data_IF_531350685389
#
_entry.id   IF_531350685389
#
_cell.length_a   1.000
_cell.length_b   1.000
_cell.length_c   1.000
_cell.angle_alpha   90.00
_cell.angle_beta   90.00
_cell.angle_gamma   90.00
#
_symmetry.space_group_name_H-M   'P 1'
#
loop_
_entity.id
_entity.type
_entity.pdbx_description
1 polymer ?
#
# COMPACT_ATOMS: atom_id res chain seq x y z
N UNK A 1 15.86 -6.76 15.84
CA UNK A 1 16.65 -7.51 15.07
C UNK A 1 16.76 -8.74 14.62
N UNK A 2 17.32 -8.55 13.26
CA UNK A 2 17.18 -9.96 12.52
C UNK A 2 17.66 -10.76 13.24
N UNK A 3 17.29 -12.28 13.31
CA UNK A 3 17.66 -13.60 13.96
C UNK A 3 18.83 -14.02 13.00
N UNK A 4 19.82 -14.46 13.79
CA UNK A 4 21.25 -15.25 13.55
C UNK A 4 21.31 -15.64 11.91
N UNK A 5 20.24 -16.96 11.74
CA UNK A 5 19.90 -18.28 10.66
C UNK A 5 19.11 -17.28 9.26
N UNK A 6 18.44 -16.11 9.66
CA UNK A 6 18.03 -14.80 8.49
C UNK A 6 19.29 -14.51 7.46
N UNK A 7 20.05 -14.26 8.71
CA UNK A 7 21.41 -13.66 8.21
C UNK A 7 22.38 -14.38 7.29
N UNK A 8 22.07 -15.94 7.81
CA UNK A 8 22.61 -16.69 7.03
C UNK A 8 22.57 -16.86 5.92
N UNK A 9 21.02 -17.29 5.52
CA UNK A 9 19.90 -17.39 4.46
C UNK A 9 20.44 -16.00 3.48
N UNK A 10 20.30 -14.98 3.39
CA UNK A 10 20.64 -13.92 2.96
C UNK A 10 21.89 -13.58 2.88
N UNK A 11 22.55 -13.90 3.16
CA UNK A 11 24.43 -14.22 2.45
C UNK A 11 24.21 -15.15 1.63
N UNK A 12 23.61 -16.32 2.03
CA UNK A 12 24.19 -17.39 1.06
C UNK A 12 23.77 -17.15 -0.33
N UNK A 13 22.40 -16.78 -0.04
CA UNK A 13 21.57 -15.85 -1.41
C UNK A 13 22.38 -14.44 -2.13
N UNK A 14 22.79 -13.76 -1.22
CA UNK A 14 24.17 -12.94 -2.01
C UNK A 14 25.43 -13.49 -2.39
N UNK A 15 26.00 -14.26 -2.35
CA UNK A 15 26.97 -15.43 -2.87
C UNK A 15 26.77 -16.03 -3.78
N UNK A 16 25.52 -16.96 -3.74
CA UNK A 16 25.11 -18.09 -4.93
C UNK A 16 24.59 -17.28 -5.99
N UNK A 17 23.66 -16.05 -5.88
CA UNK A 17 23.34 -15.70 -7.60
C UNK A 17 25.01 -14.94 -8.29
N UNK A 18 25.39 -14.64 -7.84
CA UNK A 18 26.91 -13.66 -8.47
C UNK A 18 27.70 -15.04 -9.06
N UNK A 19 27.66 -15.98 -8.60
CA UNK A 19 28.20 -17.18 -8.77
C UNK A 19 27.50 -17.96 -9.66
N UNK A 20 26.26 -17.96 -10.04
CA UNK A 20 25.41 -18.74 -10.79
C UNK A 20 25.47 -17.76 -12.02
N UNK A 21 25.22 -16.57 -12.26
CA UNK A 21 25.44 -15.51 -13.47
C UNK A 21 26.92 -15.82 -14.22
N UNK A 22 28.36 -15.57 -13.01
CA UNK A 22 29.31 -16.00 -14.00
C UNK A 22 29.69 -17.30 -14.26
N UNK A 23 28.75 -18.33 -13.92
CA UNK A 23 28.68 -19.58 -14.61
C UNK A 23 27.38 -19.55 -15.61
N UNK A 24 26.76 -18.99 -16.13
CA UNK A 24 25.96 -18.43 -16.96
C UNK A 24 24.76 -19.74 -16.61
N UNK A 25 24.84 -19.88 -15.61
CA UNK A 25 23.78 -20.74 -14.77
C UNK A 25 22.16 -19.85 -14.90
N UNK A 26 22.42 -18.86 -14.67
CA UNK A 26 20.75 -18.14 -14.28
C UNK A 26 21.50 -16.50 -14.80
N UNK A 27 20.88 -15.79 -15.79
CA UNK A 27 20.83 -14.55 -16.07
C UNK A 27 21.15 -13.33 -14.99
N UNK A 28 21.94 -12.44 -15.16
CA UNK A 28 22.16 -11.72 -13.84
C UNK A 28 20.69 -11.00 -14.68
N UNK A 29 19.88 -10.04 -13.50
CA UNK A 29 18.63 -9.36 -13.55
C UNK A 29 18.77 -8.06 -14.56
N UNK A 30 18.97 -7.84 -15.72
CA UNK A 30 18.79 -6.31 -16.30
C UNK A 30 17.37 -5.87 -15.68
N UNK A 31 17.57 -4.62 -15.54
CA UNK A 31 16.71 -3.52 -14.90
C UNK A 31 16.37 -2.52 -16.26
N UNK A 32 16.83 -2.46 -17.74
CA UNK A 32 16.35 -1.69 -18.78
C UNK A 32 14.77 -2.21 -18.86
N UNK A 33 14.08 -0.83 -18.70
CA UNK A 33 11.88 -1.43 -19.18
C UNK A 33 12.35 -1.94 -20.07
N UNK A 34 12.78 -2.09 -21.36
CA UNK A 34 12.35 -2.91 -22.75
C UNK A 34 12.82 -4.38 -22.27
N UNK A 35 13.66 -4.56 -21.49
CA UNK A 35 13.70 -6.19 -21.03
C UNK A 35 12.92 -6.74 -20.24
N UNK A 36 12.23 -5.86 -19.27
CA UNK A 36 11.55 -6.34 -18.03
C UNK A 36 10.23 -6.18 -18.86
N UNK A 37 9.70 -5.76 -20.07
CA UNK A 37 8.38 -5.59 -20.57
C UNK A 37 8.87 -6.64 -21.65
N UNK A 38 9.42 -7.34 -22.20
CA UNK A 38 9.60 -8.39 -22.81
C UNK A 38 9.37 -9.64 -22.15
N UNK A 39 10.19 -9.35 -21.22
CA UNK A 39 9.50 -10.90 -20.14
C UNK A 39 8.32 -10.74 -19.57
N UNK A 40 7.75 -9.80 -19.50
CA UNK A 40 6.45 -9.84 -18.68
C UNK A 40 5.46 -10.09 -20.05
N UNK A 41 5.59 -9.86 -21.14
CA UNK A 41 4.71 -9.96 -22.53
C UNK A 41 5.17 -12.17 -23.21
N UNK A 42 6.51 -12.23 -22.66
CA UNK A 42 6.48 -13.79 -22.72
C UNK A 42 5.75 -14.59 -21.94
N UNK A 43 6.04 -14.07 -20.56
CA UNK A 43 5.43 -14.91 -19.33
C UNK A 43 3.68 -14.60 -19.46
N UNK A 44 3.33 -14.03 -20.13
CA UNK A 44 1.96 -13.29 -20.20
C UNK A 44 1.30 -14.30 -21.45
N UNK A 45 2.12 -13.93 -22.70
CA UNK A 45 1.82 -14.55 -24.01
C UNK A 45 0.81 -13.31 -24.21
N UNK A 46 1.33 -12.38 -24.11
CA UNK A 46 0.45 -10.69 -24.22
C UNK A 46 1.48 -10.20 -24.75
N UNK A 47 1.20 -9.09 -25.37
CA UNK A 47 1.85 -7.55 -26.06
C UNK A 47 1.02 -6.32 -25.44
N UNK A 48 -0.27 -5.93 -24.89
CA UNK A 48 -0.81 -5.15 -24.73
C UNK A 48 -0.71 -4.40 -23.32
N UNK A 49 0.03 -3.70 -22.83
CA UNK A 49 -0.11 -2.96 -21.54
C UNK A 49 -0.89 -2.14 -21.43
N UNK A 50 -2.19 -2.02 -22.46
CA UNK A 50 -2.93 -1.03 -21.89
C UNK A 50 -2.55 0.62 -22.25
N UNK A 51 -2.96 1.43 -21.46
CA UNK A 51 -2.68 2.90 -21.45
C UNK A 51 -0.94 2.89 -21.21
N UNK A 52 -0.22 4.25 -21.81
CA UNK A 52 1.01 4.22 -21.66
C UNK A 52 2.23 4.97 -20.10
N UNK A 53 0.47 5.14 -19.10
CA UNK A 53 0.83 6.31 -18.23
C UNK A 53 1.60 5.86 -17.17
N UNK A 54 1.88 4.39 -16.81
CA UNK A 54 2.99 3.87 -16.29
C UNK A 54 4.59 3.77 -16.75
N UNK A 55 4.75 3.80 -18.02
CA UNK A 55 6.18 3.84 -18.24
C UNK A 55 6.73 5.19 -18.15
N UNK A 56 6.48 6.62 -17.93
CA UNK A 56 7.50 7.45 -17.08
C UNK A 56 7.86 7.06 -15.81
N UNK A 57 7.03 6.62 -14.97
CA UNK A 57 7.39 5.97 -14.04
C UNK A 57 8.36 4.86 -13.78
N UNK A 58 7.94 4.09 -14.70
CA UNK A 58 8.96 2.42 -14.84
C UNK A 58 10.27 2.94 -15.44
N UNK A 59 10.51 3.99 -16.47
CA UNK A 59 11.94 4.60 -16.68
C UNK A 59 12.68 5.03 -15.16
N UNK A 60 11.82 6.10 -14.89
CA UNK A 60 12.42 6.70 -13.56
C UNK A 60 12.95 5.87 -12.60
N UNK A 61 12.33 4.90 -11.71
CA UNK A 61 11.96 3.40 -10.97
C UNK A 61 13.18 2.44 -11.78
N UNK A 62 13.74 2.57 -12.89
CA UNK A 62 14.80 1.59 -13.30
C UNK A 62 15.82 2.62 -13.55
N UNK A 63 16.09 3.99 -14.02
CA UNK A 63 17.06 4.49 -12.97
C UNK A 63 17.41 5.05 -11.61
N UNK A 64 16.71 5.02 -10.92
CA UNK A 64 16.77 5.23 -9.63
C UNK A 64 17.19 4.20 -9.10
N UNK A 65 16.39 2.68 -9.40
CA UNK A 65 17.18 1.57 -8.93
C UNK A 65 18.78 1.05 -9.62
N UNK A 66 19.14 1.47 -10.47
CA UNK A 66 20.42 1.35 -10.85
C UNK A 66 21.76 2.48 -10.20
N UNK A 67 20.88 3.66 -9.99
CA UNK A 67 22.16 4.73 -9.49
C UNK A 67 21.83 5.08 -7.82
N UNK A 68 21.33 4.50 -7.44
CA UNK A 68 20.79 4.98 -5.67
C UNK A 68 20.27 3.64 -4.94
N UNK A 69 19.71 2.80 -5.35
CA UNK A 69 19.26 1.51 -4.49
C UNK A 69 19.91 0.75 -3.85
N UNK A 70 21.50 0.82 -3.86
CA UNK A 70 22.49 -0.47 -3.99
C UNK A 70 22.17 -1.76 -3.52
N UNK A 71 21.16 -2.06 -4.31
CA UNK A 71 20.85 -3.53 -4.41
C UNK A 71 21.49 -4.34 -4.04
N UNK A 72 21.57 -4.99 -3.32
CA UNK A 72 22.41 -6.61 -3.04
C UNK A 72 21.83 -7.73 -3.75
N UNK A 73 22.97 -9.00 -4.47
CA UNK A 73 22.58 -9.92 -5.18
C UNK A 73 21.22 -10.54 -5.32
N UNK A 74 20.57 -10.33 -4.25
CA UNK A 74 19.27 -10.94 -3.48
C UNK A 74 18.26 -9.72 -4.05
N UNK A 75 18.91 -8.26 -3.49
CA UNK A 75 17.62 -7.34 -4.01
C UNK A 75 17.39 -7.57 -5.57
N UNK A 76 18.79 -7.25 -6.22
CA UNK A 76 18.40 -7.28 -7.81
C UNK A 76 17.49 -8.55 -8.16
N UNK A 77 17.65 -9.65 -7.78
CA UNK A 77 16.16 -10.51 -8.05
C UNK A 77 15.01 -10.71 -7.71
N UNK A 78 14.75 -10.10 -6.33
CA UNK A 78 13.59 -9.73 -5.64
C UNK A 78 12.85 -8.88 -6.23
N UNK A 79 14.12 -7.39 -6.54
CA UNK A 79 13.11 -6.36 -6.93
C UNK A 79 12.68 -6.75 -8.86
N UNK A 80 13.82 -6.81 -9.25
CA UNK A 80 13.55 -7.19 -10.87
C UNK A 80 12.43 -7.95 -11.26
N UNK A 81 12.28 -9.64 -10.23
CA UNK A 81 11.26 -10.39 -10.24
C UNK A 81 9.57 -9.95 -10.10
N UNK A 82 9.79 -8.66 -8.57
CA UNK A 82 8.72 -8.37 -8.39
C UNK A 82 7.89 -7.20 -9.87
N UNK A 83 8.86 -6.40 -10.31
CA UNK A 83 8.45 -5.54 -11.51
C UNK A 83 7.90 -6.30 -12.54
N UNK A 84 8.78 -7.59 -12.88
CA UNK A 84 7.91 -8.30 -14.16
C UNK A 84 6.92 -9.14 -14.18
N UNK A 85 6.90 -9.33 -12.48
CA UNK A 85 5.31 -9.81 -12.06
C UNK A 85 4.28 -8.56 -12.28
N UNK A 86 4.77 -7.30 -11.86
CA UNK A 86 3.48 -6.14 -11.35
C UNK A 86 2.98 -6.64 -13.09
N UNK A 87 4.05 -5.94 -14.19
CA UNK A 87 4.04 -5.80 -15.84
C UNK A 87 3.10 -7.12 -16.29
N UNK A 88 3.54 -8.35 -16.04
CA UNK A 88 2.93 -9.21 -16.38
C UNK A 88 1.30 -9.10 -15.77
N UNK A 89 1.14 -8.77 -14.73
CA UNK A 89 -0.05 -8.50 -14.00
C UNK A 89 -1.16 -7.72 -14.79
N UNK A 90 -0.55 -6.41 -15.23
CA UNK A 90 -0.97 -5.95 -16.33
C UNK A 90 -1.45 -5.40 -16.90
N UNK A 91 -0.70 -6.64 -18.19
CA UNK A 91 -1.02 -7.67 -19.08
C UNK A 91 -2.50 -8.35 -19.07
N UNK A 92 -2.91 -9.31 -18.13
CA UNK A 92 -3.49 -10.06 -17.57
C UNK A 92 -4.94 -9.48 -17.89
N UNK A 93 -4.42 -8.17 -16.51
CA UNK A 93 -5.80 -7.49 -16.42
C UNK A 93 -6.26 -6.84 -17.53
N UNK A 94 -5.77 -6.33 -18.02
CA UNK A 94 -5.96 -5.59 -19.51
C UNK A 94 -6.63 -6.46 -20.64
N UNK A 95 -5.94 -8.08 -20.65
CA UNK A 95 -6.58 -8.67 -21.45
C UNK A 95 -8.02 -9.49 -21.15
N UNK A 96 -7.96 -9.62 -19.54
CA UNK A 96 -9.17 -10.14 -18.39
C UNK A 96 -10.59 -8.46 -19.33
N UNK A 97 -10.25 -7.26 -19.26
CA UNK A 97 -11.50 -6.13 -19.78
C UNK A 97 -11.39 -6.46 -21.02
N UNK A 98 -10.71 -6.58 -21.86
CA UNK A 98 -10.79 -7.43 -23.06
C UNK A 98 -11.80 -8.45 -23.33
N UNK A 99 -11.49 -9.50 -22.85
CA UNK A 99 -12.27 -10.27 -22.65
C UNK A 99 -14.07 -10.19 -22.40
N UNK A 100 -13.98 -9.31 -21.33
CA UNK A 100 -15.03 -9.11 -20.48
C UNK A 100 -15.26 -7.67 -20.30
N UNK A 101 -15.42 -6.78 -21.46
CA UNK A 101 -15.65 -5.21 -21.44
C UNK A 101 -17.20 -5.60 -20.65
N UNK A 102 -17.57 -6.15 -19.71
CA UNK A 102 -18.73 -5.35 -18.50
C UNK A 102 -18.16 -5.65 -17.24
N UNK A 103 -16.91 -5.94 -17.20
CA UNK A 103 -15.93 -5.59 -16.01
C UNK A 103 -16.06 -4.15 -15.32
N UNK A 104 -15.87 -3.24 -16.58
CA UNK A 104 -15.60 -2.18 -16.42
C UNK A 104 -17.19 -1.30 -16.12
N UNK A 105 -17.89 -1.82 -16.68
CA UNK A 105 -19.67 -1.27 -16.04
C UNK A 105 -19.75 -1.88 -14.54
N UNK A 106 -18.86 -2.69 -13.91
CA UNK A 106 -19.13 -3.12 -12.76
C UNK A 106 -19.47 -1.60 -11.80
N UNK A 107 -20.54 -1.54 -11.23
CA UNK A 107 -20.29 -0.44 -10.06
C UNK A 107 -19.62 -0.39 -8.93
N UNK A 108 -18.93 0.65 -8.75
CA UNK A 108 -18.56 0.78 -7.26
C UNK A 108 -19.61 2.04 -6.52
N UNK A 109 -20.29 1.99 -6.02
CA UNK A 109 -21.11 2.76 -5.53
C UNK A 109 -20.64 3.55 -3.74
N UNK A 110 -20.46 4.78 -3.74
CA UNK A 110 -20.18 4.97 -2.63
C UNK A 110 -18.87 4.62 -1.90
N UNK A 111 -17.73 4.31 -2.36
CA UNK A 111 -16.45 3.89 -1.57
C UNK A 111 -16.52 4.55 -0.41
N UNK A 112 -15.92 4.05 0.52
CA UNK A 112 -15.45 4.19 1.95
C UNK A 112 -13.96 3.84 1.89
N UNK A 113 -13.17 5.42 2.27
CA UNK A 113 -11.72 5.45 1.66
C UNK A 113 -11.62 5.65 3.10
N UNK A 114 -11.02 4.29 3.71
CA UNK A 114 -10.06 4.77 4.85
C UNK A 114 -8.84 5.43 4.86
N UNK A 115 -8.28 6.47 5.58
CA UNK A 115 -7.67 7.40 5.05
C UNK A 115 -6.89 7.57 6.41
N UNK A 116 -5.75 7.96 6.32
CA UNK A 116 -4.79 8.05 7.24
C UNK A 116 -3.26 7.55 7.29
N UNK A 117 -1.92 7.85 7.60
CA UNK A 117 -0.54 7.91 7.68
C UNK A 117 -0.02 6.29 8.17
N UNK A 118 0.84 5.73 7.54
CA UNK A 118 1.17 4.88 7.40
C UNK A 118 1.30 4.27 9.25
N UNK A 119 0.65 3.26 10.14
CA UNK A 119 0.98 2.85 11.11
C UNK A 119 0.00 3.77 11.82
N UNK A 120 -1.31 4.50 11.53
CA UNK A 120 -2.16 5.17 12.38
C UNK A 120 -3.44 4.42 13.08
N UNK A 121 -3.38 3.17 12.35
CA UNK A 121 -4.37 2.04 13.33
C UNK A 121 -5.62 1.87 12.29
N UNK A 122 -5.28 2.23 10.65
CA UNK A 122 -6.04 2.28 9.42
C UNK A 122 -6.02 0.88 9.10
N UNK A 123 -5.47 -0.42 9.34
CA UNK A 123 -5.42 -1.91 9.29
C UNK A 123 -6.45 -2.65 9.93
N UNK A 124 -6.64 -1.93 11.35
CA UNK A 124 -7.72 -2.06 12.52
C UNK A 124 -8.93 -1.70 12.00
N UNK A 125 -9.28 -0.50 11.58
CA UNK A 125 -10.41 -0.11 11.40
C UNK A 125 -10.90 -0.60 9.81
N UNK A 126 -9.99 -0.87 8.82
CA UNK A 126 -10.20 -1.69 7.48
C UNK A 126 -11.44 -3.04 8.17
N UNK A 127 -10.39 -3.49 8.86
CA UNK A 127 -10.77 -5.08 9.35
C UNK A 127 -11.92 -4.99 10.13
N UNK A 128 -12.25 -3.99 10.92
CA UNK A 128 -13.55 -4.00 11.72
C UNK A 128 -14.88 -3.39 10.54
N UNK A 129 -14.13 -2.57 9.73
CA UNK A 129 -15.38 -2.48 8.61
C UNK A 129 -15.79 -3.74 7.73
N UNK A 130 -14.63 -4.27 7.48
CA UNK A 130 -14.89 -5.39 6.29
C UNK A 130 -14.97 -6.89 7.49
N UNK A 131 -15.31 -6.82 8.60
CA UNK A 131 -16.55 -7.97 9.26
C UNK A 131 -17.70 -7.40 8.90
N UNK A 132 -18.31 -6.64 8.25
CA UNK A 132 -19.44 -6.75 7.87
C UNK A 132 -20.00 -7.32 6.46
N UNK A 133 -20.69 -8.16 6.31
CA UNK A 133 -21.11 -8.89 4.74
C UNK A 133 -21.49 -8.19 4.29
N UNK A 134 -22.22 -7.23 4.25
CA UNK A 134 -23.02 -5.78 3.35
C UNK A 134 -21.55 -4.88 2.96
N UNK A 135 -20.60 -5.36 3.21
CA UNK A 135 -19.45 -4.26 2.92
C UNK A 135 -18.46 -5.40 2.14
N UNK A 136 -17.28 -4.50 1.50
CA UNK A 136 -16.72 -5.68 -0.08
C UNK A 136 -15.20 -4.72 0.32
N UNK A 137 -14.25 -5.76 0.29
CA UNK A 137 -12.82 -5.13 0.15
C UNK A 137 -12.36 -6.07 -0.32
N UNK A 138 -10.65 -5.36 -0.54
CA UNK A 138 -9.89 -5.88 -1.48
C UNK A 138 -9.14 -6.80 -0.68
N UNK A 139 -9.38 -8.19 -1.05
CA UNK A 139 -8.46 -9.28 -0.18
C UNK A 139 -7.04 -9.27 -0.38
N UNK A 140 -6.26 -9.71 0.74
CA UNK A 140 -4.81 -9.71 0.49
C UNK A 140 -4.29 -10.60 -1.24
N UNK A 141 -4.69 -12.22 -1.12
CA UNK A 141 -4.75 -12.57 -2.55
C UNK A 141 -5.04 -11.84 -3.53
N UNK A 142 -6.21 -11.17 -3.61
CA UNK A 142 -6.64 -10.14 -5.06
C UNK A 142 -5.57 -9.02 -5.35
N UNK A 143 -5.04 -8.50 -3.83
CA UNK A 143 -4.08 -7.12 -3.85
C UNK A 143 -2.78 -7.89 -4.71
N UNK A 144 -2.18 -9.28 -4.20
CA UNK A 144 -1.01 -9.44 -4.42
C UNK A 144 -0.83 -9.80 -6.08
N UNK A 145 -2.38 -10.34 -6.64
CA UNK A 145 -1.98 -10.99 -7.79
C UNK A 145 -4.17 -10.64 -8.20
N UNK A 146 -3.85 -9.08 -8.81
CA UNK A 146 -5.17 -8.52 -9.21
C UNK A 146 -6.06 -9.43 -10.25
N UNK A 147 -5.06 -9.92 -11.11
CA UNK A 147 -5.70 -10.73 -12.39
C UNK A 147 -5.52 -12.09 -11.94
N UNK A 148 -6.74 -12.77 -12.47
CA UNK A 148 -6.16 -14.92 -11.86
C UNK A 148 -6.27 -14.60 -13.21
N UNK A 149 -5.34 -15.96 -13.64
CA UNK A 149 -4.75 -16.78 -14.59
C UNK A 149 -6.24 -16.70 -15.85
N UNK A 150 -6.11 -16.01 -16.96
CA UNK A 150 -7.16 -16.42 -18.02
C UNK A 150 -7.87 -17.44 -18.29
N UNK A 151 -7.34 -18.34 -17.79
CA UNK A 151 -8.28 -19.95 -18.07
C UNK A 151 -9.17 -19.97 -16.99
N UNK A 152 -9.07 -19.11 -15.70
CA UNK A 152 -10.10 -19.13 -14.70
C UNK A 152 -11.50 -19.09 -15.24
N UNK A 153 -12.34 -19.31 -14.35
CA UNK A 153 -13.99 -19.68 -14.86
C UNK A 153 -14.76 -19.11 -13.38
N UNK A 154 -15.71 -17.84 -13.41
CA UNK A 154 -16.34 -17.21 -12.75
C UNK A 154 -17.24 -18.31 -11.83
N UNK A 155 -17.07 -18.70 -10.26
CA UNK A 155 -17.60 -19.97 -9.33
C UNK A 155 -16.81 -20.72 -9.46
N UNK A 156 -15.56 -20.97 -9.59
CA UNK A 156 -14.52 -21.96 -9.98
C UNK A 156 -13.45 -21.44 -8.10
N UNK A 157 -12.81 -22.51 -7.59
CA UNK A 157 -11.37 -22.16 -6.56
C UNK A 157 -11.23 -21.11 -7.12
N UNK A 158 -10.45 -19.78 -6.58
CA UNK A 158 -9.70 -19.03 -7.15
C UNK A 158 -7.81 -19.48 -7.00
N UNK A 159 -7.26 -19.96 -8.05
CA UNK A 159 -5.89 -20.26 -7.83
C UNK A 159 -5.26 -19.01 -7.05
N UNK A 160 -5.59 -18.14 -7.37
CA UNK A 160 -4.74 -17.03 -6.42
C UNK A 160 -4.19 -17.12 -5.04
N UNK A 161 -5.39 -17.97 -4.28
CA UNK A 161 -5.29 -17.98 -3.43
C UNK A 161 -4.64 -19.11 -2.49
N UNK A 162 -3.69 -19.88 -3.34
CA UNK A 162 -2.94 -21.19 -3.04
C UNK A 162 -1.61 -20.56 -3.61
N UNK A 163 -1.88 -19.68 -4.85
CA UNK A 163 -0.33 -18.96 -4.91
C UNK A 163 0.21 -17.77 -3.50
N UNK A 164 -0.79 -16.82 -3.50
CA UNK A 164 -0.68 -16.21 -2.61
C UNK A 164 -0.15 -17.16 -1.20
N UNK A 165 -0.55 -18.44 -1.18
CA UNK A 165 0.10 -19.22 0.59
C UNK A 165 1.36 -19.34 0.17
N UNK A 166 2.02 -19.51 -1.36
CA UNK A 166 3.13 -20.36 -1.29
C UNK A 166 4.12 -18.63 -1.58
N UNK A 167 3.64 -18.08 -1.98
CA UNK A 167 4.39 -16.39 -1.72
C UNK A 167 4.48 -16.09 -0.11
N UNK A 168 3.64 -15.64 0.53
CA UNK A 168 3.52 -15.48 2.05
C UNK A 168 4.32 -17.02 2.46
N UNK A 169 4.34 -18.10 1.91
CA UNK A 169 5.21 -19.51 3.05
C UNK A 169 6.98 -18.65 2.33
N UNK A 170 7.02 -18.32 1.37
CA UNK A 170 8.73 -17.96 0.96
C UNK A 170 9.07 -16.71 1.64
N UNK A 171 8.35 -15.73 1.83
CA UNK A 171 8.62 -14.06 2.36
C UNK A 171 8.31 -15.00 3.85
N UNK A 172 8.09 -15.80 4.73
CA UNK A 172 8.17 -16.09 6.19
C UNK A 172 9.51 -16.53 6.38
N UNK A 173 10.24 -17.43 5.51
CA UNK A 173 11.37 -17.89 5.17
C UNK A 173 13.02 -16.82 4.80
N UNK A 174 12.17 -15.94 4.12
CA UNK A 174 13.30 -14.88 3.75
C UNK A 174 13.16 -13.63 5.11
N UNK A 175 12.39 -13.45 5.69
CA UNK A 175 12.39 -12.29 6.96
C UNK A 175 11.19 -12.70 7.41
N UNK A 176 11.07 -13.74 8.49
CA UNK A 176 10.35 -14.04 9.66
C UNK A 176 9.90 -13.02 10.31
N UNK A 177 10.92 -11.91 10.51
CA UNK A 177 10.39 -10.77 11.47
C UNK A 177 9.33 -10.26 10.88
N UNK A 178 8.96 -9.73 9.26
CA UNK A 178 7.63 -9.20 8.43
C UNK A 178 6.54 -9.89 8.99
N UNK A 179 6.58 -10.83 9.12
CA UNK A 179 5.27 -11.25 9.61
C UNK A 179 4.75 -10.55 10.78
N UNK A 180 5.62 -10.39 11.87
CA UNK A 180 4.82 -9.97 12.98
C UNK A 180 4.83 -8.37 12.66
N UNK A 181 5.36 -7.89 12.35
CA UNK A 181 5.18 -6.31 11.94
C UNK A 181 4.07 -5.95 10.82
N UNK A 182 3.74 -7.64 9.85
CA UNK A 182 2.68 -6.90 8.73
C UNK A 182 1.84 -8.11 8.66
N UNK A 183 1.04 -8.49 9.60
CA UNK A 183 0.52 -10.09 9.35
C UNK A 183 -0.76 -10.07 8.09
N UNK A 184 -0.15 -10.59 7.30
CA UNK A 184 -1.52 -10.35 6.10
C UNK A 184 -1.93 -11.84 6.19
N UNK A 185 -2.78 -12.32 5.84
CA UNK A 185 -3.66 -13.73 5.85
C UNK A 185 -4.66 -13.68 4.21
N UNK A 186 -4.33 -14.45 3.96
CA UNK A 186 -4.44 -14.87 2.27
C UNK A 186 -6.19 -14.29 2.20
N UNK A 187 -6.87 -14.54 2.99
CA UNK A 187 -8.60 -13.91 2.74
C UNK A 187 -8.79 -12.41 3.54
N UNK A 188 -8.14 -12.27 4.13
CA UNK A 188 -8.32 -10.86 4.92
C UNK A 188 -8.17 -9.62 4.29
N UNK A 189 -8.99 -8.74 4.57
CA UNK A 189 -9.27 -6.97 3.74
C UNK A 189 -7.69 -6.95 4.25
N UNK A 190 -7.34 -5.99 2.86
CA UNK A 190 -5.69 -5.59 2.54
C UNK A 190 -5.26 -4.75 2.01
N UNK A 191 -4.44 -3.96 1.42
CA UNK A 191 -4.19 -2.62 0.80
C UNK A 191 -4.21 -3.02 -0.48
N UNK A 192 -4.61 -2.19 -1.27
CA UNK A 192 -4.25 -1.87 -2.91
C UNK A 192 -2.80 -1.64 -3.87
N UNK A 193 -2.00 -0.84 -2.28
CA UNK A 193 -0.53 -1.21 -2.59
C UNK A 193 -0.02 -1.84 -3.60
N UNK A 194 -0.17 -3.30 -4.07
CA UNK A 194 0.33 -4.05 -5.01
C UNK A 194 -0.64 -3.84 -6.40
N UNK A 195 -1.54 -3.17 -6.03
CA UNK A 195 -2.62 -2.89 -7.44
C UNK A 195 -1.82 -1.52 -7.82
N UNK A 196 -1.51 -0.91 -6.84
CA UNK A 196 -0.77 0.59 -7.55
C UNK A 196 0.55 0.49 -7.90
N UNK A 197 0.57 -0.67 -7.96
CA UNK A 197 2.51 -1.28 -8.51
C UNK A 197 2.44 -1.68 -9.37
N UNK A 198 1.09 -2.16 -10.40
CA UNK A 198 0.99 -2.47 -11.86
C UNK A 198 1.08 -0.72 -12.67
N UNK A 199 1.00 -0.07 -11.91
CA UNK A 199 1.02 1.66 -12.57
C UNK A 199 2.31 2.23 -12.30
N UNK A 200 2.77 1.52 -11.51
CA UNK A 200 4.47 1.67 -11.40
C UNK A 200 4.22 3.17 -10.09
N UNK A 201 3.58 3.13 -9.34
CA UNK A 201 2.85 3.98 -8.21
C UNK A 201 3.41 3.86 -6.83
N UNK A 202 3.60 4.61 -5.81
CA UNK A 202 5.17 4.60 -5.30
C UNK A 202 5.38 3.69 -3.95
N UNK A 203 4.36 3.88 -3.21
CA UNK A 203 4.18 4.03 -1.86
C UNK A 203 4.87 2.51 -1.17
N UNK A 204 4.56 1.13 -2.28
CA UNK A 204 5.02 -0.14 -2.25
C UNK A 204 6.74 -0.28 -2.22
N UNK A 205 6.88 0.47 -3.48
CA UNK A 205 8.08 0.62 -4.04
C UNK A 205 9.36 1.30 -3.03
N UNK A 206 8.18 2.46 -2.52
CA UNK A 206 9.49 3.41 -1.88
C UNK A 206 9.44 2.79 -0.25
N UNK A 207 8.63 1.63 0.50
CA UNK A 207 8.68 0.96 1.02
C UNK A 207 9.95 0.28 1.28
N UNK A 208 10.06 -0.47 -0.02
CA UNK A 208 10.56 -1.73 -0.37
C UNK A 208 12.16 -1.10 -0.78
N UNK A 209 12.67 0.09 -0.95
CA UNK A 209 13.67 0.19 -2.01
C UNK A 209 14.08 1.53 -1.49
N UNK A 210 15.44 2.19 -1.38
CA UNK A 210 15.88 3.87 -1.01
C UNK A 210 16.31 4.11 -2.35
N UNK A 211 14.98 4.83 -2.79
CA UNK A 211 14.97 5.46 -4.33
C UNK A 211 14.57 6.77 -3.84
N UNK A 212 15.28 7.94 -3.75
CA UNK A 212 14.94 8.92 -3.53
C UNK A 212 14.26 9.83 -4.61
N UNK A 213 15.29 9.40 -5.67
CA UNK A 213 15.20 10.59 -7.02
C UNK A 213 13.40 9.48 -7.69
N UNK A 214 13.55 8.36 -7.57
CA UNK A 214 11.86 8.04 -7.96
C UNK A 214 10.97 8.66 -6.91
N UNK A 215 10.86 8.59 -5.72
CA UNK A 215 10.44 9.35 -4.69
C UNK A 215 9.82 10.88 -4.58
N UNK A 216 10.77 11.55 -4.90
CA UNK A 216 10.61 13.28 -5.99
C UNK A 216 9.77 13.23 -6.68
N UNK A 217 10.08 12.41 -7.83
CA UNK A 217 8.98 12.66 -9.08
C UNK A 217 7.92 11.87 -8.78
N UNK A 218 7.23 10.52 -8.03
CA UNK A 218 6.33 10.05 -7.54
C UNK A 218 5.58 11.20 -6.80
N UNK A 219 5.75 11.97 -5.69
CA UNK A 219 5.75 13.13 -5.12
C UNK A 219 4.82 14.97 -5.87
N UNK A 220 5.70 14.65 -6.81
CA UNK A 220 5.26 15.64 -8.16
C UNK A 220 4.64 16.00 -8.93
N UNK A 221 4.40 14.51 -9.60
CA UNK A 221 3.99 14.31 -10.67
C UNK A 221 2.65 13.24 -10.24
N UNK A 222 1.40 14.13 -10.70
CA UNK A 222 -0.01 13.71 -10.74
C UNK A 222 -0.17 11.92 -10.92
N UNK A 223 -0.65 11.49 -10.06
CA UNK A 223 -0.95 9.80 -10.52
C UNK A 223 -1.92 9.50 -11.05
N UNK A 224 -3.23 10.64 -11.41
CA UNK A 224 -4.13 10.15 -12.54
C UNK A 224 -4.66 8.71 -12.90
N UNK A 225 -3.41 8.67 -13.58
CA UNK A 225 -3.18 6.92 -14.33
C UNK A 225 -3.25 5.90 -13.72
N UNK A 226 -2.84 6.19 -12.05
CA UNK A 226 -3.01 4.88 -11.41
C UNK A 226 -3.79 4.55 -10.97
N UNK A 227 -4.73 5.57 -10.45
CA UNK A 227 -6.30 5.53 -10.18
C UNK A 227 -7.14 5.28 -11.13
N UNK A 228 -6.86 5.68 -12.29
CA UNK A 228 -8.13 5.07 -13.32
C UNK A 228 -7.48 3.98 -13.52
N UNK A 229 -6.36 3.09 -13.73
CA UNK A 229 -6.37 1.66 -13.99
C UNK A 229 -6.66 1.18 -12.39
N UNK A 230 -6.33 1.72 -11.36
CA UNK A 230 -6.94 0.91 -10.42
C UNK A 230 -8.59 0.04 -10.42
N UNK A 231 -9.18 1.29 -10.58
CA UNK A 231 -10.99 1.49 -10.42
C UNK A 231 -11.61 -0.42 -11.40
N UNK A 232 -10.86 -0.46 -11.93
CA UNK A 232 -10.86 -1.29 -13.14
C UNK A 232 -10.43 -2.79 -12.53
N UNK A 233 -9.85 -2.93 -11.61
CA UNK A 233 -9.14 -3.80 -10.86
C UNK A 233 -10.16 -4.47 -9.75
N UNK A 234 -10.36 -3.21 -8.99
CA UNK A 234 -11.29 -3.34 -8.42
C UNK A 234 -12.79 -3.95 -8.85
N UNK A 235 -13.42 -3.24 -9.76
CA UNK A 235 -14.65 -3.63 -10.59
C UNK A 235 -14.41 -5.45 -11.21
N UNK A 236 -12.79 -5.59 -11.50
CA UNK A 236 -12.58 -7.19 -11.53
C UNK A 236 -12.85 -8.07 -10.28
N UNK A 237 -12.63 -7.58 -9.32
CA UNK A 237 -12.75 -8.39 -8.01
C UNK A 237 -14.03 -8.94 -7.49
N UNK A 238 -14.98 -7.30 -8.20
CA UNK A 238 -16.24 -7.63 -7.33
C UNK A 238 -17.17 -8.39 -8.77
N UNK A 239 -17.08 -7.95 -9.72
CA UNK A 239 -17.03 -8.84 -10.92
C UNK A 239 -17.19 -10.36 -10.56
N UNK A 240 -15.64 -11.09 -10.38
CA UNK A 240 -15.33 -12.41 -10.41
C UNK A 240 -15.74 -13.06 -8.87
N UNK A 241 -16.16 -12.01 -8.08
CA UNK A 241 -16.82 -12.73 -6.90
C UNK A 241 -18.48 -12.81 -7.06
N UNK A 242 -19.15 -12.38 -8.49
CA UNK A 242 -20.49 -12.33 -8.50
C UNK A 242 -21.14 -11.72 -7.11
N UNK A 243 -20.03 -10.28 -6.34
CA UNK A 243 -21.27 -10.00 -5.28
C UNK A 243 -21.93 -8.62 -5.13
N UNK A 244 -23.26 -8.60 -5.17
CA UNK A 244 -24.12 -7.46 -5.12
C UNK A 244 -23.53 -6.35 -5.25
N UNK A 245 -23.84 -5.70 -6.44
CA UNK A 245 -23.01 -4.48 -6.85
C UNK A 245 -23.24 -3.10 -6.45
N UNK A 246 -24.57 -2.96 -5.32
CA UNK A 246 -25.29 -2.02 -4.33
C UNK A 246 -24.17 -2.15 -3.17
N UNK A 247 -22.91 -3.36 -2.97
CA UNK A 247 -22.64 -2.55 -1.32
C UNK A 247 -21.25 -2.23 -1.68
N UNK A 248 -20.91 -0.63 -1.02
CA UNK A 248 -20.04 0.08 -0.69
C UNK A 248 -18.39 -0.90 -0.89
N UNK A 249 -17.41 -0.43 -1.52
CA UNK A 249 -16.16 -0.89 -1.18
C UNK A 249 -15.81 -0.08 -0.09
N UNK A 250 -14.71 -0.45 0.61
CA UNK A 250 -13.54 -0.29 1.30
C UNK A 250 -12.61 -0.69 1.27
N UNK A 251 -11.55 1.05 0.62
CA UNK A 251 -10.72 0.80 -0.11
C UNK A 251 -9.76 1.72 1.37
N UNK A 252 -8.58 1.28 1.39
CA UNK A 252 -7.39 1.70 2.11
C UNK A 252 -5.77 1.19 1.81
N UNK A 253 -5.31 2.40 1.76
CA UNK A 253 -4.20 2.14 1.71
C UNK A 253 -3.37 3.76 2.26
N UNK A 254 -2.25 3.87 2.84
CA UNK A 254 -1.47 5.23 3.17
C UNK A 254 -1.01 5.84 2.58
N UNK A 255 -0.91 5.22 1.40
CA UNK A 255 -0.91 5.89 -0.31
C UNK A 255 -1.98 7.11 -0.82
N UNK A 256 -3.34 6.83 -0.35
CA UNK A 256 -4.59 7.50 -0.57
C UNK A 256 -3.97 9.20 -0.15
N UNK A 257 -3.56 9.30 1.25
CA UNK A 257 -3.34 10.39 1.77
C UNK A 257 -2.58 11.89 1.01
N UNK A 258 -1.60 11.13 0.17
CA UNK A 258 -0.76 11.75 -1.29
C UNK A 258 -1.12 11.98 -2.31
N UNK A 259 -1.80 11.26 -2.63
CA UNK A 259 -3.06 11.15 -4.00
C UNK A 259 -4.35 11.29 -3.71
N UNK A 260 -4.99 11.98 -2.61
CA UNK A 260 -6.00 12.08 -2.56
C UNK A 260 -6.94 13.09 -3.10
N UNK A 261 -6.26 13.99 -4.41
CA UNK A 261 -7.10 14.28 -5.03
C UNK A 261 -7.23 13.92 -6.28
N UNK A 262 -6.87 12.61 -7.13
CA UNK A 262 -6.43 11.54 -8.02
C UNK A 262 -7.75 10.79 -7.65
N UNK A 263 -7.33 10.47 -6.36
CA UNK A 263 -8.49 9.55 -6.24
C UNK A 263 -9.98 10.03 -5.98
N UNK A 264 -10.65 11.02 -5.32
CA UNK A 264 -11.51 11.72 -5.45
C UNK A 264 -11.68 12.06 -6.78
N UNK A 265 -11.04 12.49 -7.62
CA UNK A 265 -11.16 12.55 -9.33
C UNK A 265 -11.49 10.97 -9.83
N UNK A 266 -11.42 9.59 -9.63
CA UNK A 266 -12.06 8.65 -9.67
C UNK A 266 -13.35 8.00 -9.23
N UNK A 267 -13.41 8.56 -7.77
CA UNK A 267 -14.62 8.63 -6.76
C UNK A 267 -15.07 9.17 -6.29
N UNK A 268 -15.61 10.43 -7.18
CA UNK A 268 -16.18 11.43 -6.78
C UNK A 268 -17.41 11.46 -5.75
N UNK A 269 -18.12 9.95 -5.24
CA UNK A 269 -18.91 9.93 -4.36
C UNK A 269 -18.38 8.76 -3.02
N UNK A 270 -17.20 8.85 -2.88
CA UNK A 270 -16.47 8.77 -2.15
C UNK A 270 -17.08 9.47 -0.52
N UNK A 271 -16.86 7.84 0.79
CA UNK A 271 -16.75 8.92 2.19
C UNK A 271 -15.48 8.42 2.55
N UNK A 272 -15.16 10.01 3.37
CA UNK A 272 -13.78 9.41 4.32
C UNK A 272 -13.53 9.21 5.40
N UNK A 273 -13.31 8.01 6.03
CA UNK A 273 -13.16 7.73 7.90
C UNK A 273 -11.75 8.06 7.64
N UNK A 274 -11.16 9.18 7.96
CA UNK A 274 -9.75 9.46 8.37
C UNK A 274 -9.24 9.13 9.75
N UNK A 275 -8.39 8.70 9.90
CA UNK A 275 -7.73 8.24 11.09
C UNK A 275 -6.31 8.32 11.42
N UNK A 276 -6.26 9.37 12.90
CA UNK A 276 -5.54 9.90 12.96
C UNK A 276 -4.49 9.40 14.31
N UNK A 277 -3.11 9.86 14.50
CA UNK A 277 -2.27 9.09 15.38
C UNK A 277 -1.07 9.96 15.42
N UNK A 278 -0.95 10.44 16.75
CA UNK A 278 0.77 10.99 17.18
C UNK A 278 1.99 10.84 15.72
N UNK A 279 2.39 11.91 15.18
CA UNK A 279 2.99 12.45 13.94
C UNK A 279 4.37 11.42 14.46
N UNK A 280 5.03 11.19 15.74
CA UNK A 280 6.57 10.86 16.00
C UNK A 280 6.00 9.50 16.32
N UNK A 281 5.39 8.96 16.75
CA UNK A 281 4.71 7.14 16.89
C UNK A 281 4.60 6.96 15.31
N UNK A 282 3.73 7.17 14.19
CA UNK A 282 3.88 7.44 13.32
C UNK A 282 5.02 6.95 12.35
N UNK A 283 5.79 7.95 12.31
CA UNK A 283 7.31 8.06 11.75
C UNK A 283 8.09 7.20 12.36
N UNK A 284 8.03 7.07 13.67
CA UNK A 284 9.08 5.65 14.21
C UNK A 284 8.66 4.35 13.66
N UNK A 285 7.65 4.49 13.47
CA UNK A 285 6.76 2.80 13.33
C UNK A 285 7.39 2.70 11.79
N UNK A 286 7.30 4.06 10.96
CA UNK A 286 6.94 3.62 9.08
C UNK A 286 8.69 3.13 9.01
N UNK A 287 9.60 4.02 9.71
CA UNK A 287 11.13 4.32 9.56
C UNK A 287 11.13 2.47 9.97
N UNK A 288 10.67 1.98 11.02
CA UNK A 288 11.14 0.97 11.69
C UNK A 288 10.64 -0.43 10.53
N UNK A 289 9.60 0.01 10.22
CA UNK A 289 9.41 -1.06 9.10
C UNK A 289 9.67 -1.31 7.80
N UNK A 290 9.84 0.45 7.00
CA UNK A 290 10.51 0.05 5.88
C UNK A 290 12.30 -0.36 5.89
N UNK A 291 12.75 -0.36 6.90
CA UNK A 291 14.03 -0.34 7.66
C UNK A 291 13.84 -1.75 7.31
N UNK A 292 13.35 -3.04 7.91
CA UNK A 292 12.71 -4.04 8.12
C UNK A 292 12.90 -4.91 7.04
N UNK A 293 12.46 -3.76 5.78
CA UNK A 293 11.83 -4.44 4.16
C UNK A 293 13.32 -4.48 3.75
N UNK A 294 13.68 -3.22 3.38
CA UNK A 294 15.29 -2.54 2.73
C UNK A 294 16.24 -3.03 3.00
N UNK A 295 16.97 -3.34 4.68
CA UNK A 295 17.91 -3.99 4.81
C UNK A 295 17.98 -5.55 4.23
N UNK A 296 17.10 -6.43 4.10
CA UNK A 296 17.44 -7.68 3.45
C UNK A 296 17.86 -7.35 1.99
N UNK A 297 17.83 -6.50 1.48
CA UNK A 297 17.77 -5.98 0.00
C UNK A 297 18.87 -4.91 -0.54
N UNK A 298 19.39 -4.20 0.48
CA UNK A 298 20.01 -3.09 0.04
C UNK A 298 20.98 -2.95 1.23
N UNK A 299 22.59 -2.86 0.79
CA UNK A 299 23.78 -2.38 1.22
C UNK A 299 24.18 -0.66 1.49
N UNK A 300 23.31 0.13 1.41
CA UNK A 300 23.46 1.75 1.32
C UNK A 300 22.25 1.89 2.33
N UNK A 301 21.51 1.41 2.99
CA UNK A 301 20.25 2.33 3.51
C UNK A 301 20.64 1.95 5.08
N UNK A 302 20.55 3.09 5.76
CA UNK A 302 20.72 2.85 7.18
C UNK A 302 19.55 3.28 7.76
N UNK A 303 19.70 3.19 9.23
CA UNK A 303 18.54 3.42 10.53
C UNK A 303 18.33 4.87 9.92
N UNK A 304 19.31 5.54 10.23
CA UNK A 304 18.90 7.37 10.03
C UNK A 304 18.58 7.30 8.69
N UNK A 305 19.19 6.89 7.43
CA UNK A 305 18.26 7.37 6.57
C UNK A 305 16.68 7.06 6.10
N UNK A 306 16.62 5.74 6.91
CA UNK A 306 14.76 5.49 7.26
C UNK A 306 14.67 6.66 7.57
N UNK A 307 15.21 6.86 9.26
CA UNK A 307 14.47 7.92 9.90
C UNK A 307 14.09 9.33 9.10
N UNK A 308 14.74 10.11 8.18
CA UNK A 308 14.95 11.08 7.71
C UNK A 308 14.14 10.78 6.31
N UNK A 309 13.83 9.73 6.03
CA UNK A 309 12.73 9.59 4.87
C UNK A 309 11.62 9.76 5.18
N UNK A 310 11.22 8.80 6.16
CA UNK A 310 9.80 8.42 6.93
C UNK A 310 9.55 9.59 7.65
N UNK A 311 10.16 10.37 8.04
CA UNK A 311 9.87 11.60 8.65
C UNK A 311 9.35 12.33 7.54
N UNK A 312 9.78 12.91 6.45
CA UNK A 312 9.53 13.36 5.59
C UNK A 312 8.28 13.11 4.56
N UNK A 313 8.31 11.42 4.15
CA UNK A 313 6.80 10.85 3.93
C UNK A 313 5.65 11.09 4.37
N UNK A 314 5.86 11.06 5.79
CA UNK A 314 4.90 11.28 7.20
C UNK A 314 4.28 12.51 7.18
N UNK A 315 4.73 13.47 7.05
CA UNK A 315 4.60 14.42 6.91
C UNK A 315 4.03 14.99 5.54
N UNK A 316 4.43 14.40 4.95
CA UNK A 316 4.18 15.04 3.04
C UNK A 316 2.63 14.38 3.01
N UNK A 317 2.52 13.03 3.30
CA UNK A 317 1.17 12.61 3.44
C UNK A 317 -0.17 13.16 4.14
N UNK A 318 0.45 13.79 5.43
CA UNK A 318 -0.41 14.35 6.08
C UNK A 318 -0.74 15.63 5.77
N UNK A 319 0.19 16.60 5.51
CA UNK A 319 -0.15 17.82 4.70
C UNK A 319 -0.74 18.11 3.53
N UNK A 320 -0.64 16.77 2.48
CA UNK A 320 -1.09 16.68 1.27
C UNK A 320 -2.57 16.50 1.76
N UNK A 321 -2.81 15.72 2.61
CA UNK A 321 -4.24 14.95 2.38
C UNK A 321 -5.10 16.42 3.50
N UNK A 322 -4.52 17.09 4.28
CA UNK A 322 -4.90 18.32 4.74
C UNK A 322 -5.10 19.26 3.80
N UNK A 323 -4.63 19.25 3.05
CA UNK A 323 -4.81 20.53 2.09
C UNK A 323 -6.08 20.22 0.95
N UNK A 324 -5.64 19.03 0.49
CA UNK A 324 -7.01 18.31 -0.08
C UNK A 324 -8.22 18.49 0.18
N UNK A 325 -8.31 17.93 1.75
CA UNK A 325 -9.04 17.62 2.32
C UNK A 325 -10.11 19.68 2.17
N UNK A 326 -9.61 20.59 2.59
CA UNK A 326 -9.68 21.89 2.72
C UNK A 326 -10.41 22.19 1.43
N UNK A 327 -9.36 21.98 0.40
CA UNK A 327 -10.01 22.23 -0.96
C UNK A 327 -11.33 21.55 -1.53
N UNK A 328 -11.69 20.51 -0.33
CA UNK A 328 -13.16 19.86 -0.49
C UNK A 328 -14.41 19.59 -0.09
N UNK A 329 -14.22 20.71 0.67
CA UNK A 329 -15.40 20.58 2.08
C UNK A 329 -16.46 19.73 1.92
N UNK A 330 -16.99 19.68 0.13
CA UNK A 330 -18.31 18.96 -0.24
C UNK A 330 -17.80 17.24 0.24
N UNK A 331 -16.74 16.78 0.21
CA UNK A 331 -16.90 15.41 0.09
C UNK A 331 -16.65 15.19 1.90
N UNK A 332 -17.48 14.11 1.62
CA UNK A 332 -18.00 13.48 3.22
C UNK A 332 -16.53 13.05 3.72
N UNK A 333 -16.68 13.42 5.52
CA UNK A 333 -15.80 13.18 5.81
C UNK A 333 -15.96 12.95 7.55
N UNK A 334 -15.60 11.67 8.28
CA UNK A 334 -15.41 11.51 9.59
C UNK A 334 -14.09 11.31 10.40
N UNK A 335 -13.63 11.88 11.25
CA UNK A 335 -12.07 11.65 12.01
C UNK A 335 -12.79 11.26 12.99
N UNK A 336 -11.38 10.26 13.11
CA UNK A 336 -11.26 9.29 14.77
C UNK A 336 -10.09 9.46 14.89
N UNK A 337 -9.59 8.52 16.08
CA UNK A 337 -8.18 8.80 16.65
C UNK A 337 -7.48 7.37 16.97
N UNK A 338 -6.33 6.89 16.44
CA UNK A 338 -5.81 5.82 17.14
C UNK A 338 -6.67 5.28 18.45
N UNK A 339 -6.14 6.15 19.26
CA UNK A 339 -6.28 6.70 21.20
C UNK A 339 -7.76 6.26 21.42
N UNK A 340 -8.78 6.90 20.44
CA UNK A 340 -10.29 6.59 20.58
C UNK A 340 -10.59 4.59 20.12
N UNK A 341 -10.16 4.69 19.23
CA UNK A 341 -10.07 3.05 18.53
C UNK A 341 -9.47 2.59 19.19
N UNK A 342 -8.64 2.51 20.05
CA UNK A 342 -7.95 1.44 20.39
C UNK A 342 -8.87 1.49 22.77
N UNK A 343 -9.69 1.95 23.20
CA UNK A 343 -10.18 2.94 23.93
C UNK A 343 -11.66 1.90 24.09
N UNK A 344 -12.25 2.44 22.99
CA UNK A 344 -13.85 1.65 22.73
C UNK A 344 -13.84 1.46 21.20
N UNK A 345 -13.57 0.77 20.11
CA UNK A 345 -13.62 0.58 19.36
C UNK A 345 -15.00 0.26 18.88
N UNK A 346 -15.88 -0.38 19.58
CA UNK A 346 -17.04 -0.54 18.92
C UNK A 346 -18.12 0.76 19.13
N UNK A 347 -17.90 1.43 19.96
CA UNK A 347 -18.59 2.89 20.11
C UNK A 347 -17.75 4.00 18.75
N UNK A 348 -16.52 3.69 18.77
CA UNK A 348 -16.25 4.05 17.84
C UNK A 348 -16.61 4.07 16.11
N UNK A 349 -16.87 2.49 16.17
CA UNK A 349 -17.36 2.09 14.48
C UNK A 349 -18.64 2.33 14.72
N UNK A 350 -19.77 2.16 15.80
CA UNK A 350 -21.07 2.80 15.79
C UNK A 350 -21.34 4.38 15.14
N UNK A 351 -20.56 5.07 15.87
CA UNK A 351 -20.32 6.62 14.96
C UNK A 351 -19.94 6.69 14.03
N UNK A 352 -19.38 5.81 13.18
CA UNK A 352 -18.41 5.93 11.85
C UNK A 352 -19.90 5.23 10.86
N UNK A 353 -20.52 4.07 11.06
CA UNK A 353 -22.08 3.96 10.94
C UNK A 353 -22.80 4.83 11.28
N UNK A 354 -23.16 5.78 11.73
CA UNK A 354 -24.05 6.72 11.60
C UNK A 354 -23.72 7.81 10.77
N UNK A 355 -22.41 7.97 10.44
CA UNK A 355 -21.95 8.78 9.47
C UNK A 355 -21.95 7.83 7.93
N UNK A 356 -22.06 6.73 7.76
CA UNK A 356 -21.84 6.11 6.57
C UNK A 356 -23.65 5.98 6.33
N UNK A 357 -24.70 6.17 7.04
CA UNK A 357 -26.00 6.03 6.44
C UNK A 357 -25.98 4.67 6.86
N UNK A 358 -25.60 3.49 7.65
CA UNK A 358 -25.45 1.91 7.48
C UNK A 358 -26.36 1.75 9.11
N UNK A 359 -27.12 0.66 8.76
CA UNK A 359 -27.51 0.31 10.28
C UNK A 359 -26.33 -0.27 11.34
N UNK A 360 -25.88 -0.27 11.99
CA UNK A 360 -25.13 -0.82 13.24
C UNK A 360 -25.84 -2.39 13.70
N UNK A 361 -26.26 -3.25 13.26
CA UNK A 361 -26.63 -3.98 13.94
C UNK A 361 -25.99 -5.14 14.86
N UNK A 362 -26.74 -6.03 15.72
CA UNK A 362 -26.27 -6.66 16.47
C UNK A 362 -25.53 -8.00 15.81
N UNK A 363 -25.62 -8.51 14.74
CA UNK A 363 -24.92 -9.18 13.88
C UNK A 363 -23.66 -8.25 13.59
N UNK A 364 -23.15 -7.51 13.48
CA UNK A 364 -22.31 -6.71 12.56
C UNK A 364 -21.42 -6.13 14.02
N UNK A 365 -22.17 -5.74 15.23
CA UNK A 365 -21.03 -5.71 16.11
C UNK A 365 -20.64 -7.22 16.64
N UNK A 366 -21.39 -7.99 16.92
CA UNK A 366 -21.04 -9.53 17.55
C UNK A 366 -20.00 -9.97 16.28
N UNK A 367 -19.80 -9.88 14.87
CA UNK A 367 -18.20 -9.81 13.73
C UNK A 367 -17.12 -9.07 14.54
N UNK A 368 -17.46 -7.18 14.26
CA UNK A 368 -16.83 -6.85 14.66
C UNK A 368 -15.61 -7.71 16.34
N UNK A 369 -16.74 -7.62 17.53
CA UNK A 369 -16.08 -8.17 18.63
C UNK A 369 -15.38 -9.56 18.47
N UNK A 370 -15.79 -10.80 17.58
CA UNK A 370 -15.15 -11.96 16.89
C UNK A 370 -13.68 -11.16 16.70
N UNK A 371 -13.90 -10.55 15.60
CA UNK A 371 -12.79 -9.94 15.06
C UNK A 371 -11.60 -9.53 16.33
N UNK A 372 -11.94 -9.01 16.86
CA UNK A 372 -11.23 -8.21 17.96
C UNK A 372 -10.87 -9.22 19.22
N UNK A 373 -11.23 -10.53 19.48
CA UNK A 373 -10.55 -11.33 20.48
C UNK A 373 -10.17 -12.33 19.43
N UNK A 374 -9.83 -12.27 18.10
CA UNK A 374 -9.23 -13.21 17.62
C UNK A 374 -7.53 -12.58 17.11
N UNK A 375 -7.78 -11.25 17.26
CA UNK A 375 -6.34 -10.26 16.88
C UNK A 375 -5.97 -10.17 18.47
N UNK A 376 -6.64 -10.26 19.41
CA UNK A 376 -5.88 -10.24 20.99
C UNK A 376 -5.15 -11.40 21.13
N UNK A 377 -5.47 -12.51 20.77
CA UNK A 377 -5.62 -13.73 21.10
C UNK A 377 -4.19 -14.33 20.15
N UNK A 378 -3.79 -13.74 18.88
CA UNK A 378 -2.80 -13.79 17.74
C UNK A 378 -1.70 -12.88 18.35
N UNK A 379 -1.90 -12.17 19.53
CA UNK A 379 -0.77 -11.04 19.98
C UNK A 379 -0.58 -10.13 18.42
N UNK A 380 -1.20 -9.55 17.16
CA UNK A 380 -1.04 -8.90 16.27
C UNK A 380 -0.46 -7.40 16.85
N UNK A 381 -0.66 -7.32 18.41
CA UNK A 381 0.02 -5.80 19.25
C UNK A 381 0.97 -5.96 19.44
N UNK A 382 2.02 -7.24 19.61
CA UNK A 382 3.34 -7.45 19.92
C UNK A 382 3.95 -6.12 19.63
N UNK A 383 4.43 -5.05 20.84
CA UNK A 383 4.99 -4.16 21.10
C UNK A 383 6.45 -4.33 20.78
N UNK A 384 6.70 -4.47 19.80
CA UNK A 384 7.99 -4.49 18.68
C UNK A 384 8.69 -2.44 19.52
N UNK A 385 9.80 -2.84 20.26
CA UNK A 385 10.01 -1.69 20.53
C UNK A 385 10.96 -0.87 19.58
N UNK A 386 10.39 0.47 19.52
CA UNK A 386 11.54 0.81 18.56
C UNK A 386 11.27 2.66 19.20
N UNK A 387 12.02 3.17 19.12
CA UNK A 387 12.42 4.36 19.49
C UNK A 387 12.44 5.32 17.68
N UNK A 388 12.36 6.79 18.07
CA UNK A 388 12.95 7.96 17.17
C UNK A 388 14.10 7.74 17.30
N UNK A 389 14.97 7.58 18.20
CA UNK A 389 16.69 7.98 18.53
C UNK A 389 17.35 6.70 17.78
N UNK A 390 16.41 5.56 17.61
CA UNK A 390 16.97 4.31 16.42
C UNK A 390 17.29 5.12 15.59
N UNK A 391 16.50 5.87 14.82
CA UNK A 391 16.45 6.12 13.54
C UNK A 391 16.88 7.60 13.37
N UNK A 392 17.78 8.19 14.35
CA UNK A 392 18.63 9.56 14.43
C UNK A 392 17.52 10.21 14.47
N UNK A 393 16.65 10.31 14.87
CA UNK A 393 15.32 11.29 15.70
C UNK A 393 15.08 11.70 16.25
N UNK A 394 14.37 12.85 16.90
CA UNK A 394 14.18 13.48 18.31
C UNK A 394 12.85 13.62 18.16
N UNK A 395 11.66 13.51 19.32
CA UNK A 395 10.27 14.16 19.12
C UNK A 395 10.33 15.95 18.80
N UNK A 396 11.23 16.50 18.90
CA UNK A 396 11.62 17.83 18.95
C UNK A 396 11.46 17.86 17.32
N UNK A 397 12.87 17.13 16.35
CA UNK A 397 12.69 17.01 15.09
C UNK A 397 11.51 17.13 14.50
N UNK A 398 10.34 15.80 14.75
CA UNK A 398 9.43 15.59 14.39
C UNK A 398 8.29 17.04 14.41
N UNK A 399 8.28 17.24 15.95
CA UNK A 399 7.21 18.29 16.00
C UNK A 399 7.84 20.11 15.14
N UNK A 400 9.02 20.15 15.18
CA UNK A 400 9.83 21.23 14.33
C UNK A 400 9.16 21.02 12.51
N UNK A 401 9.49 19.62 12.27
CA UNK A 401 9.40 19.28 10.92
C UNK A 401 7.54 19.98 10.60
N UNK A 402 6.28 19.54 11.72
CA UNK A 402 5.26 19.64 11.29
C UNK A 402 4.69 20.89 12.08
N UNK A 403 5.17 22.03 12.99
CA UNK A 403 4.88 23.32 13.13
C UNK A 403 5.70 23.92 11.61
N UNK A 404 6.30 23.89 10.96
CA UNK A 404 6.83 24.62 10.02
C UNK A 404 5.67 24.87 9.00
N UNK A 405 4.79 24.10 8.93
CA UNK A 405 3.65 24.57 7.45
C UNK A 405 2.53 25.03 8.53
N UNK A 406 2.33 24.87 9.80
CA UNK A 406 1.85 25.83 10.80
C UNK A 406 2.00 27.59 10.89
N UNK A 407 3.04 27.82 10.50
CA UNK A 407 4.13 29.32 10.81
C UNK A 407 3.67 29.77 9.04
N UNK A 408 4.01 28.84 7.84
CA UNK A 408 3.85 29.28 6.70
C UNK A 408 2.03 29.67 5.91
N UNK A 409 1.36 28.68 6.99
CA UNK A 409 0.02 28.81 6.28
C UNK A 409 -0.30 30.04 7.19
N UNK A 410 -0.27 30.87 8.85
CA UNK A 410 -0.15 31.92 8.95
C UNK A 410 0.48 32.48 8.47
N UNK A 411 1.37 33.24 7.95
CA UNK A 411 1.91 34.12 7.47
C UNK A 411 1.27 33.77 5.83
N UNK A 412 0.82 33.36 5.22
CA UNK A 412 -0.07 33.36 3.86
C UNK A 412 -1.38 34.38 3.97
N UNK A 413 -1.49 34.19 5.38
CA UNK A 413 -2.84 35.03 5.95
C UNK A 413 -2.67 36.36 6.43
N UNK A 414 -1.32 36.68 6.61
CA UNK A 414 -1.05 38.23 6.74
C UNK A 414 -0.90 39.14 5.69
N UNK A 415 -1.45 38.78 4.43
CA UNK A 415 -1.41 39.42 3.52
C UNK A 415 -2.36 40.13 2.80
N UNK A 416 -3.55 39.87 3.37
CA UNK A 416 -4.78 40.65 3.18
C UNK A 416 -5.86 41.57 4.47
N UNK A 417 -5.89 43.33 3.93
CA UNK A 417 -5.98 44.28 4.41
C UNK A 417 -7.59 43.87 4.67
N UNK A 418 -8.34 44.32 6.19
CA UNK A 418 -8.71 43.67 6.88
C UNK A 418 -10.35 44.05 6.63
N UNK A 419 -11.43 43.88 6.47
CA UNK A 419 -12.65 44.39 6.77
C UNK A 419 -13.56 44.46 8.34
N UNK A 420 -13.03 45.36 8.99
CA UNK A 420 -14.03 45.50 10.20
C UNK A 420 -15.72 45.71 9.51
#
# INVERSE_FOLDING_TARGET
MTHPGERALIRGANRMFPALWARGLSPEPDTAPPVMMQQASRAARLDDFGDDGFLPGLDRLCRAQAEEAGLTALGRVVVHGGLVRALTQRLLAVEWWKRHPDILDYPLPRPIIVLGGMRSGTTRLQRLLAADPRLQATRAFEAMTPAPPLSHRRGRPDPRRLQTRGLLFGLDRLNPAFRRIHPVRVNDADEELPMLELSICGAQIEAQRPVPAFRDWSERTPQDHAYRFLRPLIQLQGWLRGSDPARPWILKTPQYSQDLAALLGVFPDARIVAIHRDPAAMTASAASLAWNMMAPLSDTVTKGWCGAEWLHKTHFRERTAAAVRAAHPHVPAIDTHFAAMNADPIGEMRRIYGFLDLSFTEETEARMQRYLAAAARAGDHGRHRYTLGEFGLSEDDVAARFAADARRAGSCHQGAPGYR
#
